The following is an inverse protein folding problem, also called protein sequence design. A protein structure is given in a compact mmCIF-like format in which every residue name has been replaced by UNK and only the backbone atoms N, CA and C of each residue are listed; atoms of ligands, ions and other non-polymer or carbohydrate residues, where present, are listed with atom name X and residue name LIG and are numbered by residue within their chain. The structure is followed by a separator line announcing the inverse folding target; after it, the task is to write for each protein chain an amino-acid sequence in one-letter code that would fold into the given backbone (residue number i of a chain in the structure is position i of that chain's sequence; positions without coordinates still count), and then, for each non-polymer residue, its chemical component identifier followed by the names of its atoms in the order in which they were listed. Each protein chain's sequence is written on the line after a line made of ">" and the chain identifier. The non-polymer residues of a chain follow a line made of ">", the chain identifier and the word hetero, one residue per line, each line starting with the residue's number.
data_IF_441181693201
#
_entry.id   IF_441181693201
#
_cell.length_a   1.000
_cell.length_b   1.000
_cell.length_c   1.000
_cell.angle_alpha   90.00
_cell.angle_beta   90.00
_cell.angle_gamma   90.00
#
_symmetry.space_group_name_H-M   'P 1'
#
loop_
_entity.id
_entity.type
_entity.pdbx_description
1 polymer ?
#
# COMPACT_ATOMS: atom_id res chain seq x y z
N UNK A 1 24.49 20.46 -6.14
CA UNK A 1 23.21 19.86 -6.21
C UNK A 1 22.43 19.64 -7.53
N UNK A 2 22.71 17.90 -7.85
CA UNK A 2 21.98 17.26 -8.98
C UNK A 2 20.47 17.47 -9.36
N UNK A 3 19.77 18.66 -9.71
CA UNK A 3 18.59 18.59 -10.21
C UNK A 3 17.96 17.33 -11.24
N UNK A 4 17.71 16.33 -11.24
CA UNK A 4 17.20 15.29 -12.03
C UNK A 4 17.60 14.14 -11.59
N UNK A 5 16.46 13.34 -11.20
CA UNK A 5 16.37 11.93 -10.29
C UNK A 5 14.44 12.09 -10.78
N UNK A 6 14.92 11.44 -11.61
CA UNK A 6 13.05 11.15 -12.01
C UNK A 6 12.73 10.04 -10.88
N UNK A 7 12.15 10.76 -10.33
CA UNK A 7 11.47 10.47 -8.83
C UNK A 7 10.79 9.21 -9.01
N UNK A 8 11.74 8.16 -8.68
CA UNK A 8 10.64 7.05 -8.64
C UNK A 8 9.13 6.92 -7.82
N UNK A 9 8.38 6.72 -8.23
CA UNK A 9 6.96 7.21 -7.86
C UNK A 9 6.48 5.64 -6.91
N UNK A 10 6.80 5.19 -5.57
CA UNK A 10 7.00 3.54 -5.18
C UNK A 10 5.39 3.52 -5.04
N UNK A 11 4.42 4.25 -4.81
CA UNK A 11 2.99 3.77 -5.26
C UNK A 11 2.50 2.71 -6.46
N UNK A 12 3.09 3.41 -7.30
CA UNK A 12 2.98 3.05 -8.85
C UNK A 12 3.87 1.70 -9.49
N UNK A 13 4.83 1.79 -8.42
CA UNK A 13 5.96 0.89 -8.96
C UNK A 13 5.28 -0.16 -8.40
N UNK A 14 4.59 -0.75 -7.11
CA UNK A 14 3.57 -1.46 -6.51
C UNK A 14 2.72 -2.17 -7.27
N UNK A 15 2.17 -1.13 -7.29
CA UNK A 15 0.67 -1.25 -8.62
C UNK A 15 1.58 -2.29 -9.65
N UNK A 16 2.60 -1.73 -10.71
CA UNK A 16 2.95 -2.90 -11.65
C UNK A 16 3.71 -4.00 -11.69
N UNK A 17 4.29 -3.95 -10.11
CA UNK A 17 5.08 -5.03 -9.73
C UNK A 17 3.79 -6.02 -9.88
N UNK A 18 2.52 -5.83 -9.09
CA UNK A 18 1.61 -6.57 -8.70
C UNK A 18 1.04 -7.13 -9.82
N UNK A 19 0.68 -6.20 -10.69
CA UNK A 19 0.19 -6.75 -12.50
C UNK A 19 0.82 -7.28 -12.99
N UNK A 20 2.35 -7.28 -13.02
CA UNK A 20 3.16 -8.03 -13.64
C UNK A 20 3.31 -9.17 -13.10
N UNK A 21 3.37 -9.33 -11.85
CA UNK A 21 3.59 -10.88 -11.26
C UNK A 21 2.17 -11.59 -11.74
N UNK A 22 1.17 -10.92 -11.19
CA UNK A 22 -0.27 -12.08 -11.50
C UNK A 22 -0.29 -12.01 -12.99
N UNK A 23 -0.05 -11.21 -14.06
CA UNK A 23 0.29 -11.82 -15.91
C UNK A 23 1.32 -12.74 -15.74
N UNK A 24 1.96 -12.49 -15.28
CA UNK A 24 3.23 -13.82 -14.99
C UNK A 24 3.07 -14.85 -14.78
N UNK A 25 1.77 -14.97 -13.20
CA UNK A 25 1.31 -16.41 -12.93
C UNK A 25 0.73 -16.77 -14.26
N UNK A 26 -0.35 -16.24 -15.05
CA UNK A 26 -1.39 -16.53 -15.48
C UNK A 26 -1.10 -16.96 -16.99
N UNK A 27 0.31 -16.09 -17.61
CA UNK A 27 0.32 -16.15 -18.77
C UNK A 27 2.22 -16.51 -19.28
N UNK A 28 2.59 -17.14 -18.08
CA UNK A 28 3.95 -17.37 -18.06
C UNK A 28 4.78 -16.03 -18.62
N UNK A 29 6.16 -16.18 -18.16
CA UNK A 29 7.54 -15.44 -18.09
C UNK A 29 7.95 -15.80 -19.73
N UNK A 30 7.08 -14.59 -20.98
CA UNK A 30 8.34 -14.58 -21.78
C UNK A 30 9.30 -13.59 -22.07
N UNK A 31 10.17 -14.08 -22.73
CA UNK A 31 11.44 -13.31 -23.40
C UNK A 31 11.35 -11.71 -23.39
N UNK A 32 10.21 -11.39 -24.35
CA UNK A 32 9.95 -9.77 -24.46
C UNK A 32 9.51 -9.47 -23.35
N UNK A 33 8.95 -10.03 -22.21
CA UNK A 33 9.03 -9.15 -20.68
C UNK A 33 9.78 -8.93 -20.34
N UNK A 34 11.39 -9.58 -20.36
CA UNK A 34 12.65 -9.43 -19.48
C UNK A 34 12.89 -7.81 -19.31
N UNK A 35 12.83 -7.01 -20.48
CA UNK A 35 13.42 -5.82 -20.16
C UNK A 35 12.23 -5.15 -19.25
N UNK A 36 11.07 -5.24 -19.09
CA UNK A 36 10.34 -4.99 -17.78
C UNK A 36 10.70 -5.70 -16.49
N UNK A 37 10.40 -6.55 -16.61
CA UNK A 37 11.12 -7.59 -15.52
C UNK A 37 12.75 -7.10 -14.60
N UNK A 38 13.29 -6.59 -16.00
CA UNK A 38 14.58 -6.04 -15.37
C UNK A 38 14.80 -4.96 -14.91
N UNK A 39 13.89 -3.74 -15.38
CA UNK A 39 13.11 -2.72 -14.38
C UNK A 39 12.59 -2.33 -13.00
N UNK A 40 11.55 -3.66 -12.95
CA UNK A 40 10.85 -3.95 -12.16
C UNK A 40 11.75 -3.98 -11.16
N UNK A 41 12.56 -5.17 -11.44
CA UNK A 41 13.80 -5.21 -10.10
C UNK A 41 14.56 -4.08 -9.70
N UNK A 42 15.00 -3.58 -10.45
CA UNK A 42 15.92 -2.34 -10.79
C UNK A 42 15.14 -1.23 -9.45
N UNK A 43 14.02 -1.16 -9.91
CA UNK A 43 13.64 -0.49 -8.96
C UNK A 43 12.89 -0.87 -7.75
N UNK A 44 12.33 -1.64 -8.05
CA UNK A 44 12.23 -2.49 -6.96
C UNK A 44 13.13 -2.29 -5.73
N UNK A 45 14.58 -2.89 -5.98
CA UNK A 45 16.05 -2.85 -5.38
C UNK A 45 15.94 -1.02 -4.22
N UNK A 46 15.62 0.06 -4.92
CA UNK A 46 15.59 1.22 -4.29
C UNK A 46 14.53 1.53 -3.52
N UNK A 47 13.62 0.81 -3.32
CA UNK A 47 12.39 1.02 -2.02
C UNK A 47 12.35 -0.10 -1.61
N UNK A 48 13.27 -1.13 -1.80
CA UNK A 48 13.33 -2.78 -0.69
C UNK A 48 13.95 -2.26 0.75
N UNK A 49 13.07 -2.71 1.61
CA UNK A 49 13.63 -2.48 2.89
C UNK A 49 13.08 -3.54 3.47
N UNK A 50 14.10 -4.90 4.33
CA UNK A 50 14.11 -6.03 4.84
C UNK A 50 13.22 -5.47 6.04
N UNK A 51 13.02 -4.83 6.39
CA UNK A 51 12.03 -4.07 7.68
C UNK A 51 10.91 -3.56 7.03
N UNK A 52 10.10 -4.35 5.94
CA UNK A 52 8.73 -4.27 5.50
C UNK A 52 8.48 -5.71 5.22
N UNK A 53 6.93 -6.14 5.27
CA UNK A 53 6.57 -7.52 5.32
C UNK A 53 5.68 -7.13 3.65
N UNK A 54 6.57 -7.63 2.67
CA UNK A 54 5.55 -8.31 1.68
C UNK A 54 4.72 -8.95 1.52
N UNK A 55 3.45 -9.22 0.74
CA UNK A 55 2.03 -10.10 0.83
C UNK A 55 1.59 -10.41 -0.80
N UNK A 56 0.89 -11.28 -0.86
CA UNK A 56 0.14 -12.00 -1.97
C UNK A 56 1.40 -11.40 -3.54
N UNK A 57 0.90 -10.87 -3.97
CA UNK A 57 1.96 -10.31 -5.39
C UNK A 57 3.07 -10.17 -5.28
N UNK A 58 3.26 -8.92 -4.64
CA UNK A 58 4.32 -8.25 -4.17
C UNK A 58 5.25 -9.14 -3.04
N UNK A 59 5.14 -10.17 -2.66
CA UNK A 59 5.61 -11.42 -1.76
C UNK A 59 5.83 -12.15 -2.45
N UNK A 60 5.61 -12.63 -3.26
CA UNK A 60 5.89 -13.43 -4.78
C UNK A 60 6.84 -13.18 -5.61
N UNK A 61 6.45 -11.71 -5.84
CA UNK A 61 7.85 -11.02 -6.83
C UNK A 61 9.04 -10.77 -6.03
N UNK A 62 9.21 -10.71 -4.41
CA UNK A 62 10.32 -10.24 -3.22
C UNK A 62 10.67 -11.53 -3.03
N UNK A 63 9.92 -12.40 -3.16
CA UNK A 63 10.20 -13.87 -2.98
C UNK A 63 11.59 -14.85 -3.76
N UNK A 64 10.97 -14.40 -5.31
CA UNK A 64 11.65 -14.89 -6.51
C UNK A 64 12.73 -13.99 -6.54
N UNK A 65 12.29 -12.59 -6.32
CA UNK A 65 13.68 -11.83 -7.03
C UNK A 65 15.09 -12.33 -5.70
N UNK A 66 14.33 -12.52 -4.71
CA UNK A 66 16.02 -12.86 -3.43
C UNK A 66 16.22 -14.31 -4.21
N UNK A 67 15.60 -15.47 -4.24
CA UNK A 67 15.80 -17.02 -4.54
C UNK A 67 16.37 -17.00 -6.06
N UNK A 68 15.72 -15.92 -7.07
CA UNK A 68 16.70 -16.59 -8.21
C UNK A 68 17.20 -15.66 -9.26
N UNK A 69 16.81 -14.29 -8.75
CA UNK A 69 17.25 -13.15 -9.44
C UNK A 69 18.46 -12.44 -8.97
N UNK A 70 19.18 -12.62 -7.75
CA UNK A 70 19.98 -12.14 -6.85
C UNK A 70 21.50 -12.48 -7.75
N UNK A 71 21.57 -13.66 -8.20
CA UNK A 71 22.63 -14.07 -8.97
C UNK A 71 23.05 -13.31 -10.44
N UNK A 72 22.14 -12.98 -10.82
CA UNK A 72 21.86 -12.09 -11.75
C UNK A 72 22.41 -10.32 -11.80
N UNK A 73 22.60 -9.83 -10.76
CA UNK A 73 22.63 -8.41 -10.33
C UNK A 73 23.89 -8.02 -10.33
N UNK A 74 24.64 -7.34 -11.48
CA UNK A 74 26.19 -6.72 -11.41
C UNK A 74 25.75 -5.25 -11.17
N UNK A 75 27.04 -4.80 -10.77
CA UNK A 75 27.98 -3.44 -10.81
C UNK A 75 27.85 -3.24 -12.41
N UNK A 76 27.31 -2.02 -12.64
CA UNK A 76 27.49 -1.42 -14.06
C UNK A 76 27.58 0.05 -13.77
N UNK A 77 28.36 0.78 -14.33
CA UNK A 77 28.13 2.47 -14.16
C UNK A 77 28.26 2.72 -12.56
N UNK A 78 28.60 2.38 -12.19
CA UNK A 78 28.30 2.74 -10.51
C UNK A 78 26.77 2.47 -10.10
N UNK A 79 26.22 1.68 -10.68
CA UNK A 79 24.86 1.19 -10.20
C UNK A 79 24.76 -0.90 -10.58
N UNK A 80 23.91 -0.67 -9.48
CA UNK A 80 23.21 -2.52 -9.40
C UNK A 80 22.51 -2.68 -10.79
N UNK A 81 22.47 -3.82 -11.36
CA UNK A 81 21.05 -3.81 -12.45
C UNK A 81 21.40 -5.24 -12.44
N UNK A 82 20.13 -5.84 -13.25
CA UNK A 82 19.39 -7.17 -13.58
C UNK A 82 19.72 -7.41 -15.28
N UNK A 83 20.24 -6.88 -15.74
CA UNK A 83 20.20 -6.82 -17.44
C UNK A 83 21.10 -8.11 -17.75
N UNK A 84 21.71 -8.80 -17.25
CA UNK A 84 22.05 -9.84 -17.45
C UNK A 84 20.97 -11.07 -17.47
N UNK A 85 20.03 -10.91 -17.37
CA UNK A 85 18.75 -11.51 -17.01
C UNK A 85 18.60 -11.55 -19.14
N UNK A 86 19.03 -10.55 -19.72
CA UNK A 86 18.91 -10.79 -21.02
C UNK A 86 19.40 -11.71 -21.94
N UNK A 87 20.54 -12.64 -21.21
CA UNK A 87 21.04 -13.37 -21.95
C UNK A 87 20.79 -15.09 -21.47
N UNK A 88 19.72 -14.45 -20.93
CA UNK A 88 19.50 -16.09 -20.14
C UNK A 88 18.87 -17.16 -21.60
N UNK A 89 18.81 -18.41 -21.57
CA UNK A 89 18.72 -19.60 -22.17
C UNK A 89 17.28 -19.43 -22.28
N UNK A 90 16.40 -20.07 -22.70
CA UNK A 90 14.92 -20.38 -23.14
C UNK A 90 14.96 -21.46 -22.05
N UNK A 91 15.78 -22.44 -21.82
CA UNK A 91 15.12 -23.76 -20.42
C UNK A 91 15.52 -22.83 -19.72
N UNK A 92 16.13 -21.52 -18.95
CA UNK A 92 16.10 -21.26 -17.99
C UNK A 92 15.08 -20.40 -17.79
N UNK A 93 14.59 -19.61 -18.74
CA UNK A 93 13.67 -18.54 -18.60
C UNK A 93 12.35 -19.55 -18.30
N UNK A 94 12.13 -20.41 -18.91
CA UNK A 94 10.71 -21.37 -19.26
C UNK A 94 10.85 -21.79 -17.17
N UNK A 95 12.20 -22.38 -16.65
CA UNK A 95 12.03 -22.27 -15.17
C UNK A 95 11.99 -20.99 -14.54
N UNK A 96 12.01 -20.02 -14.86
CA UNK A 96 11.66 -18.51 -14.13
C UNK A 96 10.11 -18.60 -14.27
N UNK A 97 9.59 -18.56 -15.52
CA UNK A 97 8.36 -18.83 -15.95
C UNK A 97 7.60 -19.62 -14.72
N UNK A 98 7.78 -20.91 -14.71
CA UNK A 98 7.43 -21.99 -13.70
C UNK A 98 7.56 -21.62 -12.37
N UNK A 99 8.47 -20.90 -11.78
CA UNK A 99 8.84 -20.44 -10.63
C UNK A 99 7.72 -19.71 -10.21
N UNK A 100 7.06 -18.82 -10.74
CA UNK A 100 5.89 -17.78 -10.88
C UNK A 100 4.61 -19.06 -10.22
N UNK A 101 4.53 -19.88 -11.55
CA UNK A 101 3.48 -20.89 -11.15
C UNK A 101 3.47 -21.79 -10.35
N UNK A 102 4.41 -22.16 -9.96
CA UNK A 102 4.31 -22.94 -9.03
C UNK A 102 4.07 -22.62 -7.62
N UNK A 103 4.31 -21.27 -7.14
CA UNK A 103 3.94 -20.80 -5.74
C UNK A 103 3.05 -20.06 -6.12
N UNK A 104 2.36 -19.80 -7.17
CA UNK A 104 0.56 -19.77 -7.05
C UNK A 104 0.19 -19.98 -5.58
N UNK A 105 -0.13 -21.02 -5.26
CA UNK A 105 -0.65 -20.95 -3.86
C UNK A 105 -0.71 -20.25 -3.05
N UNK A 106 0.66 -20.06 -2.54
CA UNK A 106 1.17 -18.87 -1.71
C UNK A 106 0.31 -17.83 -1.87
N UNK A 107 0.28 -17.39 -3.04
CA UNK A 107 -0.42 -16.31 -3.31
C UNK A 107 -1.71 -15.89 -3.13
N UNK A 108 -2.65 -17.00 -3.09
CA UNK A 108 -3.73 -17.53 -3.07
C UNK A 108 -4.05 -18.32 -1.71
N UNK A 109 -3.14 -18.46 -0.49
CA UNK A 109 -3.18 -18.69 0.60
C UNK A 109 -3.37 -17.02 1.21
N UNK A 110 -2.52 -16.29 1.18
CA UNK A 110 -2.32 -14.65 1.58
C UNK A 110 -4.04 -14.09 1.19
N UNK A 111 -3.97 -13.86 -0.07
CA UNK A 111 -5.53 -13.39 -0.31
C UNK A 111 -6.61 -13.73 0.27
N UNK A 112 -6.96 -15.04 0.40
CA UNK A 112 -7.96 -15.53 1.42
C UNK A 112 -8.26 -15.34 2.86
N UNK A 113 -6.61 -15.06 3.84
CA UNK A 113 -6.56 -14.58 4.65
C UNK A 113 -6.44 -13.51 5.00
N UNK A 114 -6.23 -12.50 3.49
CA UNK A 114 -6.62 -11.06 3.85
C UNK A 114 -8.18 -11.00 4.27
N UNK A 115 -8.78 -11.94 3.01
CA UNK A 115 -10.39 -11.20 2.81
C UNK A 115 -11.45 -11.64 4.00
N UNK A 116 -10.51 -12.93 5.01
CA UNK A 116 -11.08 -13.45 6.01
C UNK A 116 -10.47 -12.66 7.66
N UNK A 117 -9.67 -11.97 7.31
CA UNK A 117 -9.40 -10.46 8.06
C UNK A 117 -10.24 -9.70 7.69
N UNK A 118 -10.59 -9.31 7.06
CA UNK A 118 -11.19 -8.11 6.59
C UNK A 118 -12.91 -8.51 6.84
N UNK A 119 -13.23 -9.73 6.50
CA UNK A 119 -14.11 -10.24 7.48
C UNK A 119 -14.63 -9.80 8.09
N UNK A 120 -13.93 -10.41 9.52
CA UNK A 120 -14.19 -10.17 10.79
C UNK A 120 -13.81 -8.83 11.56
N UNK A 121 -12.97 -7.89 10.66
CA UNK A 121 -12.57 -6.53 11.20
C UNK A 121 -14.53 -5.66 10.59
N UNK A 122 -15.09 -6.33 9.38
CA UNK A 122 -16.18 -5.45 9.24
C UNK A 122 -17.26 -6.00 9.99
N UNK A 123 -17.23 -7.42 10.49
CA UNK A 123 -18.54 -7.99 11.79
C UNK A 123 -18.19 -6.76 13.08
N UNK A 124 -17.28 -7.17 13.55
CA UNK A 124 -16.55 -6.50 14.22
C UNK A 124 -16.95 -4.47 14.56
N UNK A 125 -16.97 -3.93 13.39
CA UNK A 125 -17.28 -2.70 13.47
C UNK A 125 -18.27 -2.58 13.10
N UNK A 126 -19.19 -3.16 12.37
CA UNK A 126 -20.76 -3.50 12.30
C UNK A 126 -21.15 -3.41 13.47
N UNK A 127 -20.84 -4.46 14.35
CA UNK A 127 -21.37 -4.61 15.70
C UNK A 127 -21.14 -3.30 16.69
N UNK A 128 -20.20 -2.76 16.67
CA UNK A 128 -19.58 -1.71 17.54
C UNK A 128 -20.41 -0.28 16.97
N UNK A 129 -20.89 -0.35 16.01
CA UNK A 129 -21.67 0.89 15.26
C UNK A 129 -22.97 0.51 15.74
N UNK A 130 -23.37 -0.49 15.60
CA UNK A 130 -24.78 -0.77 16.50
C UNK A 130 -25.43 -0.61 17.75
N UNK A 131 -24.07 -0.78 18.44
CA UNK A 131 -24.29 -0.66 19.89
C UNK A 131 -24.18 0.91 20.09
N UNK A 132 -23.30 1.79 19.62
CA UNK A 132 -23.60 3.30 19.54
C UNK A 132 -24.41 3.69 19.34
N UNK A 133 -25.30 3.17 18.09
CA UNK A 133 -26.42 3.64 17.87
C UNK A 133 -27.68 3.01 18.67
N UNK A 134 -28.07 1.99 19.26
CA UNK A 134 -28.51 1.94 20.34
C UNK A 134 -27.87 2.56 21.93
N UNK A 135 -27.14 2.85 21.58
CA UNK A 135 -26.50 4.03 23.13
C UNK A 135 -27.06 5.26 23.56
N UNK A 136 -26.67 6.04 22.17
CA UNK A 136 -26.69 7.42 21.87
C UNK A 136 -27.84 7.61 21.05
N UNK A 137 -28.41 8.79 21.49
CA UNK A 137 -30.28 9.15 21.08
C UNK A 137 -29.52 9.89 19.26
N UNK A 138 -28.23 10.44 19.41
CA UNK A 138 -27.93 11.67 18.57
C UNK A 138 -26.49 10.76 18.03
N UNK A 139 -25.72 10.72 16.78
CA UNK A 139 -25.07 10.26 16.13
C UNK A 139 -24.18 11.24 15.21
N UNK A 140 -23.15 11.47 15.25
CA UNK A 140 -22.98 12.29 13.95
C UNK A 140 -21.72 11.78 13.02
N UNK A 141 -21.96 11.32 12.02
CA UNK A 141 -21.42 10.45 11.23
C UNK A 141 -21.05 11.38 10.18
N UNK A 142 -19.36 11.37 10.43
CA UNK A 142 -18.11 11.71 9.34
C UNK A 142 -17.68 10.98 8.75
N UNK A 143 -17.49 11.09 7.38
CA UNK A 143 -16.47 10.21 5.99
C UNK A 143 -15.69 10.96 5.72
N UNK A 144 -14.34 10.86 5.65
CA UNK A 144 -13.48 11.99 5.77
C UNK A 144 -12.00 10.81 4.95
N UNK A 145 -12.03 11.61 3.44
CA UNK A 145 -11.12 11.03 2.26
C UNK A 145 -10.02 12.04 2.33
N UNK A 146 -8.53 11.23 2.98
CA UNK A 146 -7.75 12.21 2.91
C UNK A 146 -6.67 11.56 1.95
N UNK A 147 -5.80 12.67 1.32
CA UNK A 147 -5.14 12.47 -0.10
C UNK A 147 -3.98 13.78 0.02
N UNK A 148 -3.16 13.27 -0.31
CA UNK A 148 -2.34 13.95 -1.27
C UNK A 148 -2.02 14.78 -2.00
N UNK A 149 -1.54 16.51 -1.97
CA UNK A 149 -1.77 17.26 -2.65
C UNK A 149 -0.66 16.64 -4.03
N UNK A 150 -1.39 17.01 -5.22
CA UNK A 150 -0.72 15.92 -6.61
C UNK A 150 0.78 16.53 -6.52
N UNK A 151 1.15 17.67 -6.36
CA UNK A 151 2.59 18.66 -5.82
C UNK A 151 3.42 17.91 -4.72
N UNK A 152 2.76 17.46 -3.98
CA UNK A 152 3.68 16.56 -2.72
C UNK A 152 3.84 14.95 -3.14
N UNK A 153 2.72 14.58 -3.59
CA UNK A 153 2.59 13.02 -3.91
C UNK A 153 3.95 12.40 -4.03
N UNK A 154 5.06 12.50 -4.67
CA UNK A 154 5.94 12.26 -5.36
C UNK A 154 6.90 11.90 -4.31
N UNK A 155 6.84 13.04 -2.89
CA UNK A 155 7.60 13.25 -1.64
C UNK A 155 7.00 12.30 -0.42
N UNK A 156 6.52 10.90 -0.90
CA UNK A 156 5.58 10.35 0.61
C UNK A 156 5.92 9.02 -0.17
N UNK A 157 6.66 8.55 0.73
CA UNK A 157 6.85 6.78 0.46
C UNK A 157 5.79 6.28 1.75
N UNK A 158 6.06 4.99 1.61
CA UNK A 158 5.18 4.10 2.64
C UNK A 158 5.63 4.68 4.09
N UNK A 159 6.74 4.86 4.64
CA UNK A 159 7.54 4.93 5.85
C UNK A 159 6.80 6.37 6.15
N UNK A 160 6.54 7.81 5.45
CA UNK A 160 7.07 8.75 5.49
C UNK A 160 5.06 8.94 5.82
N UNK A 161 3.69 7.93 5.29
CA UNK A 161 2.87 7.86 4.87
C UNK A 161 2.44 6.95 6.36
N UNK A 162 3.00 6.21 6.43
CA UNK A 162 3.13 5.38 8.02
C UNK A 162 3.27 6.22 9.21
N UNK A 163 4.58 7.03 9.12
CA UNK A 163 4.58 7.83 10.08
C UNK A 163 3.22 8.86 10.37
N UNK A 164 2.60 9.81 9.39
CA UNK A 164 1.82 10.08 9.43
C UNK A 164 -0.16 9.54 9.89
N UNK A 165 -0.05 8.46 9.57
CA UNK A 165 -0.89 8.04 9.86
C UNK A 165 -0.96 7.46 11.17
N UNK A 166 0.44 7.02 12.04
CA UNK A 166 0.58 6.95 13.52
C UNK A 166 -0.05 7.92 13.94
N UNK A 167 0.48 9.25 13.40
CA UNK A 167 0.41 10.79 14.09
C UNK A 167 -1.33 11.31 14.27
N UNK A 168 -2.00 10.80 13.04
CA UNK A 168 -3.57 10.59 13.16
C UNK A 168 -4.29 10.03 13.95
N UNK A 169 -3.93 8.79 13.56
CA UNK A 169 -3.92 7.81 15.41
C UNK A 169 -4.33 8.13 16.77
N UNK A 170 -2.77 8.54 16.82
CA UNK A 170 -2.85 9.07 18.01
C UNK A 170 -3.58 9.94 18.53
N UNK A 171 -3.72 10.79 17.76
CA UNK A 171 -4.55 12.11 18.13
C UNK A 171 -5.93 11.86 18.19
N UNK A 172 -6.85 10.86 17.40
CA UNK A 172 -7.79 9.64 17.93
C UNK A 172 -8.49 9.53 18.85
N UNK A 173 -7.19 8.72 18.97
CA UNK A 173 -6.66 8.05 20.21
C UNK A 173 -7.32 9.02 21.62
N UNK A 174 -6.13 10.12 21.51
CA UNK A 174 -5.99 10.63 22.80
C UNK A 174 -6.99 11.93 22.70
N UNK A 175 -8.34 11.94 21.79
CA UNK A 175 -9.02 12.87 21.71
C UNK A 175 -8.75 14.18 21.80
N UNK A 176 -7.44 14.64 20.93
CA UNK A 176 -6.77 15.51 20.66
C UNK A 176 -7.83 16.75 19.60
N UNK A 177 -7.40 17.58 20.19
CA UNK A 177 -8.15 19.05 18.86
C UNK A 177 -9.27 18.69 18.53
N UNK A 178 -9.62 18.68 17.13
CA UNK A 178 -11.05 18.32 16.59
C UNK A 178 -11.71 16.65 16.62
N UNK A 179 -10.83 15.61 17.65
CA UNK A 179 -11.25 14.39 18.35
C UNK A 179 -11.77 14.58 19.76
N UNK A 180 -12.13 15.64 20.22
CA UNK A 180 -12.36 15.47 21.45
C UNK A 180 -13.89 14.96 21.70
N UNK A 181 -14.74 15.16 21.08
CA UNK A 181 -16.07 14.44 20.76
C UNK A 181 -16.35 13.04 20.49
N UNK A 182 -15.05 12.46 19.22
CA UNK A 182 -15.17 11.22 18.83
C UNK A 182 -15.65 10.37 19.84
N UNK A 183 -16.38 9.56 19.34
CA UNK A 183 -17.05 7.98 20.22
C UNK A 183 -16.51 6.95 19.48
N UNK A 184 -15.99 7.02 18.03
CA UNK A 184 -15.42 5.81 17.36
C UNK A 184 -14.96 6.41 15.98
N UNK A 185 -13.93 5.80 15.97
CA UNK A 185 -13.13 5.84 14.11
C UNK A 185 -13.23 4.61 13.63
N UNK A 186 -12.93 4.08 12.52
CA UNK A 186 -12.41 3.42 11.76
C UNK A 186 -11.87 4.09 10.73
N UNK A 187 -10.35 3.10 9.94
CA UNK A 187 -10.14 3.68 8.69
C UNK A 187 -9.54 2.37 8.08
N UNK A 188 -9.30 2.84 6.70
CA UNK A 188 -8.36 1.91 5.80
C UNK A 188 -7.64 3.19 4.55
N UNK A 189 -6.31 2.08 4.30
CA UNK A 189 -5.44 2.67 3.34
C UNK A 189 -5.99 2.08 2.02
N UNK A 190 -6.12 3.14 1.00
CA UNK A 190 -6.07 2.74 -0.07
C UNK A 190 -5.01 3.58 -0.91
N UNK A 191 -4.51 3.03 -2.34
CA UNK A 191 -3.55 3.44 -3.07
C UNK A 191 -4.43 3.22 -4.48
N UNK A 192 -4.49 4.54 -5.43
CA UNK A 192 -4.83 3.73 -6.79
C UNK A 192 -3.95 4.36 -7.94
N UNK A 193 -4.42 3.89 -9.10
CA UNK A 193 -3.04 4.23 -10.25
C UNK A 193 -3.06 6.13 -10.81
N UNK A 194 -3.98 6.31 -10.63
CA UNK A 194 -4.06 8.36 -10.38
C UNK A 194 -3.50 8.93 -9.11
N UNK A 195 -2.86 8.25 -7.89
CA UNK A 195 -2.64 8.89 -6.81
C UNK A 195 -1.38 8.26 -5.87
N UNK A 196 -1.23 9.26 -5.04
CA UNK A 196 -0.49 8.46 -3.80
C UNK A 196 -1.13 7.61 -2.79
N UNK A 197 -0.57 7.30 -1.91
CA UNK A 197 -1.49 6.57 -0.80
C UNK A 197 -2.58 7.82 -0.58
N UNK A 198 -3.63 7.16 0.10
CA UNK A 198 -4.41 7.88 0.59
C UNK A 198 -5.16 7.01 1.92
N UNK A 199 -6.26 8.26 2.95
CA UNK A 199 -6.59 7.12 3.59
C UNK A 199 -8.07 7.60 4.03
N UNK A 200 -8.82 6.48 4.34
CA UNK A 200 -10.28 6.62 4.26
C UNK A 200 -10.66 6.36 5.82
N UNK A 201 -11.40 7.54 6.54
CA UNK A 201 -11.92 7.46 7.70
C UNK A 201 -13.36 7.51 7.86
N UNK A 202 -13.76 6.59 8.45
CA UNK A 202 -15.39 6.87 9.19
C UNK A 202 -15.39 6.81 10.40
N UNK A 203 -15.69 8.30 10.63
CA UNK A 203 -15.65 8.73 12.12
C UNK A 203 -17.08 8.99 12.78
N UNK A 204 -17.28 8.62 14.22
CA UNK A 204 -18.85 9.26 14.71
C UNK A 204 -18.54 9.78 16.35
N UNK A 205 -18.85 10.87 15.57
CA UNK A 205 -18.83 11.83 16.85
C UNK A 205 -20.57 12.32 17.81
N UNK A 206 -20.45 12.56 19.25
CA UNK A 206 -21.44 12.73 20.10
C UNK A 206 -22.11 13.89 19.26
N UNK A 207 -23.66 13.75 18.75
CA UNK A 207 -24.01 14.09 17.71
C UNK A 207 -25.07 15.63 18.40
N UNK A 208 -25.34 15.07 20.14
CA UNK A 208 -25.86 16.19 21.30
C UNK A 208 -24.99 17.42 21.27
N UNK A 209 -23.37 17.37 20.92
CA UNK A 209 -22.55 18.89 21.33
C UNK A 209 -21.39 19.07 20.04
N UNK A 210 -22.23 17.96 18.83
CA UNK A 210 -21.03 18.35 17.66
C UNK A 210 -22.21 18.40 16.44
N UNK A 211 -22.50 19.25 15.77
CA UNK A 211 -23.48 19.95 14.50
C UNK A 211 -22.73 20.23 13.61
N UNK A 212 -21.47 20.31 12.94
CA UNK A 212 -21.08 21.15 11.73
C UNK A 212 -19.79 19.85 11.15
N UNK A 213 -20.59 18.91 11.04
CA UNK A 213 -19.84 17.54 10.28
C UNK A 213 -18.66 18.26 9.22
N UNK A 214 -19.25 19.30 7.89
CA UNK A 214 -17.90 19.99 6.71
C UNK A 214 -17.36 20.69 7.60
N UNK A 215 -17.78 21.14 8.77
CA UNK A 215 -16.44 21.83 9.45
C UNK A 215 -15.43 20.94 10.15
N UNK A 216 -16.26 19.60 10.83
CA UNK A 216 -15.28 18.63 11.33
C UNK A 216 -14.07 17.76 10.32
N UNK A 217 -14.80 17.91 9.36
CA UNK A 217 -14.35 17.27 7.93
C UNK A 217 -12.98 17.66 7.77
N UNK A 218 -13.01 18.88 7.84
CA UNK A 218 -12.00 20.29 7.10
C UNK A 218 -10.90 20.16 8.10
N UNK A 219 -11.70 20.32 9.47
CA UNK A 219 -10.04 20.53 10.63
C UNK A 219 -9.28 19.58 10.19
N UNK A 220 -10.46 17.80 10.25
CA UNK A 220 -9.96 16.81 10.33
C UNK A 220 -8.53 16.33 9.55
N UNK A 221 -8.81 17.10 8.22
CA UNK A 221 -7.59 17.38 6.79
C UNK A 221 -6.72 18.53 7.34
N UNK A 222 -6.85 19.08 8.11
CA UNK A 222 -5.53 19.94 8.61
C UNK A 222 -5.09 19.69 9.57
N UNK A 223 -5.22 18.17 10.97
CA UNK A 223 -4.13 17.74 11.96
C UNK A 223 -3.44 17.07 11.51
N UNK A 224 -2.98 16.71 10.38
CA UNK A 224 -1.09 16.12 10.44
C UNK A 224 -0.30 17.62 9.88
N UNK A 225 -1.11 18.57 9.94
CA UNK A 225 0.41 19.99 8.98
C UNK A 225 0.76 20.85 10.45
N UNK A 226 0.46 20.38 11.45
CA UNK A 226 1.56 21.07 12.40
C UNK A 226 2.41 19.96 13.31
#
# INVERSE_FOLDING_TARGET
>A
MNMNQNTLHEPNLIIEIESFTKTTIEQGLQRNDLPRLIKLLDDFERIYSCNHSYSDYLGLFDFITEFEFQNFKKLRDGKYSYESLLKVSDQLLDYFSWQFQVHKPKVDSDLRQYKHRVKRRLESLKKHVEDLFNHYSRNLVVRVDLKYRADSQDRVDIEIFNKHVRTLRNRMANKDKCFRNLKFNAWCLEHAPEGSYHVHLFLIYDGSTSTYDCKLARWVGRVDVC
#
